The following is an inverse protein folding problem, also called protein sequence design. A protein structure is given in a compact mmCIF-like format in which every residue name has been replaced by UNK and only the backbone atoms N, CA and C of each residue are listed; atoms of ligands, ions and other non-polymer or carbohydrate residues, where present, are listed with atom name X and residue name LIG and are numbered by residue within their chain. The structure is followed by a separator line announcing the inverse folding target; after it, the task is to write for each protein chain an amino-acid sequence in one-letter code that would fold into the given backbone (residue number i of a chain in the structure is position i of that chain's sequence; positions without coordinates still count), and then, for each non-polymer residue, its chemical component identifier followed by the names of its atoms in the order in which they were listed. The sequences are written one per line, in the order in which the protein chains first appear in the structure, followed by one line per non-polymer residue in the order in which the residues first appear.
data_IF_304963871111
#
_entry.id   IF_304963871111
#
_cell.length_a   1.000
_cell.length_b   1.000
_cell.length_c   1.000
_cell.angle_alpha   90.00
_cell.angle_beta   90.00
_cell.angle_gamma   90.00
#
_symmetry.space_group_name_H-M   'P 1'
#
loop_
_entity.id
_entity.type
_entity.pdbx_description
1 polymer ?
#
# COMPACT_ATOMS: atom_id res chain seq x y z
N UNK A 1 12.61 -6.62 -1.36
CA UNK A 1 12.75 -6.30 0.43
C UNK A 1 11.70 -5.71 1.05
N UNK A 2 12.45 -4.42 0.46
CA UNK A 2 11.39 -3.12 1.02
C UNK A 2 10.07 -3.30 0.68
N UNK A 3 8.84 -3.81 -0.41
CA UNK A 3 8.09 -3.36 -1.12
C UNK A 3 7.29 -4.52 0.14
N UNK A 4 7.70 -5.83 0.78
CA UNK A 4 6.90 -6.62 2.09
C UNK A 4 6.98 -6.09 3.19
N UNK A 5 7.95 -4.96 3.22
CA UNK A 5 8.09 -4.38 4.66
C UNK A 5 6.90 -3.49 4.60
N UNK A 6 6.97 -2.74 3.61
CA UNK A 6 5.94 -1.75 3.12
C UNK A 6 4.55 -2.13 3.52
N UNK A 7 4.35 -3.35 2.99
CA UNK A 7 2.68 -4.27 2.83
C UNK A 7 2.47 -4.53 4.21
N UNK A 8 3.38 -5.55 4.97
CA UNK A 8 2.86 -5.25 6.27
C UNK A 8 2.74 -4.33 7.31
N UNK A 9 3.64 -3.02 6.79
CA UNK A 9 3.33 -2.08 7.82
C UNK A 9 1.74 -1.29 7.48
N UNK A 10 1.57 -1.09 6.13
CA UNK A 10 0.24 -0.91 5.88
C UNK A 10 -0.57 -2.01 6.45
N UNK A 11 -0.68 -3.15 6.66
CA UNK A 11 -1.76 -3.99 7.14
C UNK A 11 -2.01 -3.69 8.03
N UNK A 12 -0.46 -3.53 9.21
CA UNK A 12 -0.49 -3.28 10.65
C UNK A 12 -1.59 -2.06 10.86
N UNK A 13 -1.66 -1.01 10.08
CA UNK A 13 -2.15 0.25 10.25
C UNK A 13 -3.73 -0.40 10.01
N UNK A 14 -4.26 -1.07 9.43
CA UNK A 14 -5.97 -1.68 9.21
C UNK A 14 -5.83 -1.57 7.70
N UNK A 15 -4.73 -0.76 7.08
CA UNK A 15 -4.61 -0.10 5.51
C UNK A 15 -4.93 -1.31 4.40
N UNK A 16 -4.55 -0.94 3.22
CA UNK A 16 -4.66 -2.24 2.40
C UNK A 16 -3.67 -1.77 1.04
N UNK A 17 -3.01 -2.41 0.48
CA UNK A 17 -1.56 -2.24 -0.31
C UNK A 17 -1.66 -3.27 -1.10
N UNK A 18 -1.61 -2.59 -2.57
CA UNK A 18 -1.60 -3.25 -4.17
C UNK A 18 -0.95 -2.90 -4.90
N UNK A 19 -0.99 -3.26 -6.60
CA UNK A 19 -0.14 -2.84 -7.37
C UNK A 19 -0.86 -3.26 -8.84
N UNK A 20 -0.59 -2.40 -9.88
CA UNK A 20 -1.08 -2.43 -10.82
C UNK A 20 0.32 -2.09 -11.76
N UNK A 21 0.40 -3.65 -12.70
CA UNK A 21 1.27 -3.31 -13.59
C UNK A 21 0.61 -3.44 -15.25
N UNK A 22 1.38 -2.50 -16.12
CA UNK A 22 1.11 -2.15 -17.59
C UNK A 22 2.20 -2.67 -17.97
N UNK A 23 2.08 -3.31 -19.32
CA UNK A 23 3.50 -4.06 -20.39
C UNK A 23 3.78 -2.68 -20.66
N UNK A 24 4.98 -2.57 -20.98
CA UNK A 24 5.77 -1.51 -21.02
C UNK A 24 5.50 -0.03 -20.56
N UNK A 25 4.29 0.14 -19.92
CA UNK A 25 4.18 1.41 -19.21
C UNK A 25 4.47 1.87 -18.09
N UNK A 26 4.42 0.47 -17.06
CA UNK A 26 5.27 0.70 -16.08
C UNK A 26 4.43 -0.42 -14.57
N UNK A 27 4.84 -0.12 -13.57
CA UNK A 27 4.19 -0.70 -12.22
C UNK A 27 3.85 0.64 -11.64
N UNK A 28 2.27 0.77 -11.26
CA UNK A 28 1.56 1.68 -10.43
C UNK A 28 1.57 0.99 -8.87
N UNK A 29 1.89 1.67 -7.52
CA UNK A 29 1.33 1.06 -6.11
C UNK A 29 0.47 2.02 -5.46
N UNK A 30 -0.55 1.31 -4.76
CA UNK A 30 -1.48 1.90 -4.79
C UNK A 30 -1.54 1.41 -2.63
N UNK A 31 -2.53 2.42 -2.17
CA UNK A 31 -2.03 1.75 -0.54
C UNK A 31 -3.16 2.83 -0.24
N UNK A 32 -3.78 2.14 1.01
CA UNK A 32 -5.18 2.84 1.91
C UNK A 32 -4.26 3.02 3.72
N UNK A 33 -4.79 3.79 4.43
CA UNK A 33 -4.58 3.56 5.86
C UNK A 33 -5.76 4.68 6.19
N UNK A 34 -6.19 4.05 7.81
CA UNK A 34 -6.93 5.04 8.07
C UNK A 34 -7.05 6.05 8.47
N UNK A 35 -7.60 6.88 8.22
CA UNK A 35 -7.56 8.39 8.97
C UNK A 35 -7.51 8.26 10.14
N UNK A 36 -7.09 9.09 10.95
CA UNK A 36 -7.10 9.14 12.54
C UNK A 36 -8.49 9.56 12.89
N UNK A 37 -9.38 8.92 14.15
CA UNK A 37 -10.42 9.05 14.59
C UNK A 37 -9.37 10.83 15.11
N UNK A 38 -10.68 12.07 14.20
CA UNK A 38 -10.41 13.05 14.89
C UNK A 38 -11.11 13.14 16.46
N UNK A 39 -10.29 13.01 17.88
CA UNK A 39 -10.98 12.75 19.03
C UNK A 39 -11.41 14.60 19.32
#
# INVERSE_FOLDING_TARGET
MGLNISKSLVEMQGGQMWFESEFRKGTTFHFTIPVAEEG
#
